data_IF_571933347025
#
_entry.id   IF_571933347025
#
_cell.length_a   1.000
_cell.length_b   1.000
_cell.length_c   1.000
_cell.angle_alpha   90.00
_cell.angle_beta   90.00
_cell.angle_gamma   90.00
#
_symmetry.space_group_name_H-M   'P 1'
#
loop_
_entity.id
_entity.type
_entity.pdbx_description
1 polymer ?
#
# COMPACT_ATOMS: atom_id res chain seq x y z
N UNK A 1 -7.02 -41.48 -24.06
CA UNK A 1 -7.55 -40.33 -23.98
C UNK A 1 -6.43 -39.06 -23.59
N UNK A 2 -5.74 -39.27 -22.82
CA UNK A 2 -4.64 -38.56 -22.91
C UNK A 2 -3.66 -38.08 -24.01
N UNK A 3 -2.85 -39.14 -24.37
CA UNK A 3 -2.52 -38.90 -25.58
C UNK A 3 -2.95 -38.03 -26.79
N UNK A 4 -4.44 -38.26 -26.88
CA UNK A 4 -5.42 -37.42 -27.89
C UNK A 4 -5.16 -36.26 -27.30
N UNK A 5 -5.22 -35.72 -26.16
CA UNK A 5 -5.28 -34.16 -25.34
C UNK A 5 -4.07 -34.08 -25.88
N UNK A 6 -3.20 -34.37 -25.34
CA UNK A 6 -1.63 -34.03 -25.54
C UNK A 6 -1.08 -33.42 -27.19
N UNK A 7 -1.45 -34.55 -28.14
CA UNK A 7 -1.46 -34.18 -29.73
C UNK A 7 -2.90 -32.91 -30.22
N UNK A 8 -3.70 -32.71 -29.56
CA UNK A 8 -4.69 -31.66 -29.41
C UNK A 8 -3.72 -30.35 -29.51
N UNK A 9 -3.39 -30.25 -28.14
CA UNK A 9 -2.61 -28.84 -27.58
C UNK A 9 -1.23 -28.89 -28.33
N UNK A 10 -0.38 -29.44 -28.84
CA UNK A 10 0.47 -29.36 -29.52
C UNK A 10 -0.51 -28.61 -30.78
N UNK A 11 -0.92 -28.96 -31.80
CA UNK A 11 -1.26 -28.71 -32.96
C UNK A 11 -2.34 -27.19 -32.34
N UNK A 12 -2.57 -27.03 -31.62
CA UNK A 12 -3.10 -25.29 -30.92
C UNK A 12 -2.07 -24.32 -30.34
N UNK A 13 -1.15 -24.36 -30.14
CA UNK A 13 -0.29 -23.74 -29.31
C UNK A 13 0.44 -22.91 -30.07
N UNK A 14 0.06 -22.06 -29.35
CA UNK A 14 0.57 -20.26 -30.47
C UNK A 14 -0.72 -19.85 -31.74
N UNK A 15 -1.30 -20.55 -31.70
CA UNK A 15 -2.22 -20.81 -32.73
C UNK A 15 -3.32 -18.97 -32.38
N UNK A 16 -3.48 -18.76 -31.26
CA UNK A 16 -4.89 -17.93 -31.03
C UNK A 16 -5.83 -18.25 -30.29
N UNK A 17 -5.94 -19.53 -30.79
CA UNK A 17 -7.09 -19.79 -30.00
C UNK A 17 -7.11 -20.38 -28.32
N UNK A 18 -7.16 -19.04 -27.80
CA UNK A 18 -6.85 -19.33 -26.24
C UNK A 18 -8.02 -19.81 -25.43
N UNK A 19 -9.16 -19.84 -25.81
CA UNK A 19 -10.75 -20.80 -25.11
C UNK A 19 -10.30 -21.96 -25.34
N UNK A 20 -9.96 -22.80 -26.60
CA UNK A 20 -9.98 -24.25 -26.87
C UNK A 20 -8.35 -24.85 -26.11
N UNK A 21 -7.41 -23.71 -26.34
CA UNK A 21 -6.19 -24.18 -25.71
C UNK A 21 -6.07 -24.75 -24.09
N UNK A 22 -7.71 -23.63 -23.26
CA UNK A 22 -7.44 -23.64 -22.23
C UNK A 22 -8.45 -24.65 -21.81
N UNK A 23 -8.99 -24.89 -22.16
CA UNK A 23 -10.44 -26.31 -22.14
C UNK A 23 -9.88 -27.24 -22.39
N UNK A 24 -8.35 -27.52 -23.45
CA UNK A 24 -8.14 -28.87 -23.58
C UNK A 24 -6.82 -29.13 -22.24
N UNK A 25 -6.05 -28.17 -21.97
CA UNK A 25 -5.51 -28.29 -20.94
C UNK A 25 -6.34 -28.35 -19.59
N UNK A 26 -7.84 -27.83 -18.72
CA UNK A 26 -8.49 -28.19 -18.08
C UNK A 26 -8.54 -29.17 -18.41
N UNK A 27 -9.45 -30.17 -19.48
CA UNK A 27 -9.75 -31.23 -19.24
C UNK A 27 -8.67 -32.28 -19.30
N UNK A 28 -7.47 -32.05 -19.31
CA UNK A 28 -5.98 -33.01 -19.64
C UNK A 28 -6.09 -33.08 -17.97
N UNK A 29 -5.85 -31.68 -17.31
CA UNK A 29 -6.01 -31.97 -15.73
C UNK A 29 -7.44 -33.02 -14.90
N UNK A 30 -8.48 -33.00 -15.30
CA UNK A 30 -9.52 -33.35 -14.87
C UNK A 30 -9.20 -35.04 -14.96
N UNK A 31 -8.21 -35.76 -16.13
CA UNK A 31 -8.05 -36.63 -16.76
C UNK A 31 -6.98 -37.25 -15.85
N UNK A 32 -6.17 -36.20 -15.54
CA UNK A 32 -4.86 -37.05 -14.48
C UNK A 32 -5.32 -37.36 -13.39
N UNK A 33 -6.17 -36.24 -12.99
CA UNK A 33 -6.89 -36.28 -11.45
C UNK A 33 -7.68 -37.10 -11.10
N UNK A 34 -8.52 -37.01 -12.04
CA UNK A 34 -9.61 -38.23 -11.89
C UNK A 34 -9.50 -39.42 -12.11
N UNK A 35 -8.96 -39.67 -13.46
CA UNK A 35 -8.94 -41.07 -14.45
C UNK A 35 -7.50 -42.31 -14.14
N UNK A 36 -6.57 -40.81 -13.99
CA UNK A 36 -5.55 -41.70 -14.00
C UNK A 36 -4.90 -41.63 -12.05
N UNK A 37 -5.12 -40.43 -11.70
CA UNK A 37 -4.83 -40.77 -10.26
C UNK A 37 -3.49 -39.96 -10.39
N UNK A 38 -2.80 -39.39 -11.15
CA UNK A 38 -1.42 -38.75 -11.31
C UNK A 38 -1.71 -37.28 -10.86
N UNK A 39 -1.34 -37.01 -9.44
CA UNK A 39 -1.32 -35.46 -9.23
C UNK A 39 -0.53 -34.40 -9.81
N UNK A 40 0.71 -35.21 -10.12
CA UNK A 40 1.87 -34.55 -10.33
C UNK A 40 1.62 -33.69 -11.65
N UNK A 41 0.82 -34.81 -12.85
CA UNK A 41 0.72 -34.28 -13.84
C UNK A 41 -0.78 -33.43 -14.00
N UNK A 42 -1.72 -33.66 -13.33
CA UNK A 42 -2.73 -32.97 -13.28
C UNK A 42 -1.94 -31.50 -12.80
N UNK A 43 -1.59 -31.57 -11.66
CA UNK A 43 -0.48 -29.81 -10.95
C UNK A 43 -0.48 -29.49 -12.04
N UNK A 44 0.77 -29.93 -13.32
CA UNK A 44 1.44 -29.44 -14.49
C UNK A 44 0.53 -29.17 -15.39
N UNK A 45 -0.99 -29.66 -15.91
CA UNK A 45 -1.78 -29.38 -16.55
C UNK A 45 -2.92 -28.10 -16.30
N UNK A 46 -3.20 -28.26 -14.51
CA UNK A 46 -3.86 -26.87 -14.32
C UNK A 46 -3.07 -25.65 -14.38
N UNK A 47 -1.84 -25.80 -13.81
CA UNK A 47 -1.08 -24.70 -13.84
C UNK A 47 -0.89 -23.58 -15.73
N UNK A 48 -0.46 -24.83 -16.79
CA UNK A 48 -0.93 -24.62 -17.99
C UNK A 48 -2.09 -23.80 -18.12
N UNK A 49 -3.17 -24.75 -17.93
CA UNK A 49 -4.42 -23.23 -18.29
C UNK A 49 -4.91 -22.53 -17.21
N UNK A 50 -4.14 -22.17 -16.28
CA UNK A 50 -3.86 -21.12 -15.38
C UNK A 50 -3.52 -19.82 -15.75
N UNK A 51 -1.79 -20.17 -16.56
CA UNK A 51 -1.54 -19.24 -17.20
C UNK A 51 -2.12 -18.61 -18.82
N UNK A 52 -2.74 -19.79 -19.10
CA UNK A 52 -3.53 -18.62 -20.52
C UNK A 52 -4.78 -17.97 -20.12
N UNK A 53 -5.65 -18.25 -18.81
CA UNK A 53 -6.64 -17.43 -18.30
C UNK A 53 -6.10 -17.12 -16.52
N UNK A 54 -5.22 -15.87 -16.97
CA UNK A 54 -4.73 -15.93 -15.42
C UNK A 54 -5.82 -15.45 -14.59
N UNK A 55 -6.86 -14.47 -15.05
CA UNK A 55 -7.90 -13.92 -14.43
C UNK A 55 -9.30 -15.08 -13.68
N UNK A 56 -8.68 -16.38 -14.15
CA UNK A 56 -9.39 -17.41 -13.90
C UNK A 56 -9.36 -17.59 -12.18
N UNK A 57 -10.29 -17.91 -11.82
CA UNK A 57 -10.07 -17.74 -10.08
C UNK A 57 -10.63 -20.06 -10.01
N UNK A 58 -10.98 -20.67 -11.26
CA UNK A 58 -11.45 -22.27 -11.00
C UNK A 58 -9.90 -22.29 -10.94
N UNK A 59 -9.04 -22.57 -11.79
CA UNK A 59 -7.83 -23.62 -11.86
C UNK A 59 -7.11 -22.94 -10.56
N UNK A 60 -7.29 -21.95 -9.99
CA UNK A 60 -6.10 -21.79 -8.68
C UNK A 60 -7.07 -22.70 -7.87
N UNK A 61 -8.15 -22.76 -7.21
CA UNK A 61 -8.77 -23.45 -6.40
C UNK A 61 -8.67 -24.92 -6.42
N UNK A 62 -8.77 -25.58 -8.45
CA UNK A 62 -7.88 -27.24 -8.28
C UNK A 62 -6.68 -27.49 -7.93
N UNK A 63 -6.12 -25.99 -7.98
CA UNK A 63 -4.52 -26.17 -7.80
C UNK A 63 -4.69 -26.20 -6.64
N UNK A 64 -4.73 -25.73 -5.76
CA UNK A 64 -4.89 -25.37 -4.10
C UNK A 64 -5.17 -26.24 -3.84
N UNK A 65 -6.07 -27.26 -3.96
CA UNK A 65 -6.74 -28.78 -3.68
C UNK A 65 -5.38 -29.86 -3.94
N UNK A 66 -5.20 -29.39 -5.05
CA UNK A 66 -4.26 -30.64 -5.38
C UNK A 66 -2.71 -30.38 -4.83
N UNK A 67 -2.29 -28.82 -4.66
CA UNK A 67 -0.97 -29.24 -3.64
C UNK A 67 -1.33 -29.24 -2.30
N UNK A 68 -2.47 -29.36 -1.65
CA UNK A 68 -3.00 -29.79 -0.55
C UNK A 68 -2.53 -31.58 -0.24
N UNK A 69 -2.94 -31.82 -1.43
CA UNK A 69 -3.27 -33.26 -1.19
C UNK A 69 -2.03 -34.09 -1.61
N UNK A 70 -0.82 -33.03 -2.14
CA UNK A 70 0.34 -33.26 -2.56
C UNK A 70 1.17 -32.93 -0.95
N UNK A 71 0.68 -32.59 -0.19
CA UNK A 71 1.19 -31.70 0.94
C UNK A 71 2.36 -30.68 0.46
N UNK A 72 2.15 -30.38 -0.60
CA UNK A 72 2.98 -28.76 -1.01
C UNK A 72 2.59 -28.09 -0.56
N UNK A 73 2.24 -27.58 1.03
CA UNK A 73 1.36 -26.86 1.68
C UNK A 73 2.00 -25.28 1.44
N UNK A 74 3.17 -25.01 1.10
CA UNK A 74 3.52 -23.59 0.94
C UNK A 74 3.01 -23.12 -0.48
N UNK A 75 2.68 -24.21 -1.79
CA UNK A 75 2.54 -23.66 -3.04
C UNK A 75 0.62 -23.81 -2.92
N UNK A 76 -0.22 -24.64 -1.99
CA UNK A 76 -0.84 -23.99 -1.61
C UNK A 76 -1.62 -23.04 -1.03
N UNK A 77 -0.49 -22.18 -0.08
CA UNK A 77 -1.07 -21.28 0.73
C UNK A 77 -0.83 -19.95 -0.27
N UNK A 78 -0.30 -20.23 -1.43
CA UNK A 78 0.29 -19.18 -2.83
C UNK A 78 -1.32 -18.94 -3.61
N UNK A 79 -1.87 -19.83 -3.70
CA UNK A 79 -2.70 -20.05 -4.65
C UNK A 79 -4.01 -19.69 -3.93
N UNK A 80 -3.86 -20.19 -2.61
CA UNK A 80 -5.14 -19.24 -1.70
C UNK A 80 -4.93 -17.76 -1.38
N UNK A 81 -3.62 -17.52 -1.31
CA UNK A 81 -3.49 -15.65 -1.59
C UNK A 81 -3.68 -14.94 -2.56
N UNK A 82 -3.36 -15.83 -3.44
CA UNK A 82 -3.78 -14.77 -5.21
C UNK A 82 -5.16 -15.14 -5.28
N UNK A 83 -6.67 -16.17 -5.09
CA UNK A 83 -7.63 -16.38 -4.64
C UNK A 83 -8.15 -14.85 -4.02
N UNK A 84 -7.92 -14.81 -2.47
CA UNK A 84 -8.00 -14.07 -2.02
C UNK A 84 -7.88 -12.68 -2.45
N UNK A 85 -6.62 -12.47 -2.96
CA UNK A 85 -6.57 -10.64 -3.77
C UNK A 85 -7.22 -10.33 -4.56
N UNK A 86 -8.08 -11.40 -5.37
CA UNK A 86 -9.58 -11.19 -6.08
C UNK A 86 -10.47 -11.03 -6.10
N UNK A 87 -10.86 -11.80 -5.00
CA UNK A 87 -11.88 -11.49 -4.65
C UNK A 87 -11.78 -12.19 -2.85
N UNK A 88 -11.74 -10.64 -2.14
CA UNK A 88 -11.61 -10.76 -0.59
C UNK A 88 -12.55 -11.20 -0.37
N UNK A 89 -13.75 -11.12 -0.56
CA UNK A 89 -15.15 -11.32 0.28
C UNK A 89 -15.33 -12.78 0.50
N UNK A 90 -14.91 -13.65 -0.33
CA UNK A 90 -15.00 -15.29 -0.01
C UNK A 90 -14.39 -15.47 0.90
N UNK A 91 -15.39 -16.36 1.54
CA UNK A 91 -15.27 -16.79 2.93
C UNK A 91 -14.07 -17.68 2.78
N UNK A 92 -14.13 -18.74 1.80
CA UNK A 92 -13.71 -20.37 1.61
C UNK A 92 -12.14 -20.08 1.84
N UNK A 93 -11.34 -19.11 0.71
CA UNK A 93 -9.99 -19.28 1.24
C UNK A 93 -9.39 -18.96 2.91
N UNK A 94 -10.08 -17.95 3.64
CA UNK A 94 -9.58 -17.64 4.73
C UNK A 94 -9.43 -18.72 5.78
N UNK A 95 -10.40 -19.69 5.41
CA UNK A 95 -10.64 -20.95 6.17
C UNK A 95 -9.97 -21.86 5.79
N UNK A 96 -9.06 -21.70 4.53
CA UNK A 96 -8.26 -22.86 3.53
C UNK A 96 -6.81 -22.67 4.45
N UNK A 97 -6.61 -21.24 4.19
CA UNK A 97 -5.40 -20.70 4.41
C UNK A 97 -5.40 -20.32 6.43
N UNK A 98 -5.96 -20.84 6.87
CA UNK A 98 -6.57 -20.76 8.85
C UNK A 98 -5.99 -22.42 8.76
N UNK A 99 -6.13 -23.08 7.93
CA UNK A 99 -6.26 -24.50 8.75
C UNK A 99 -4.57 -24.71 8.12
N UNK A 100 -4.29 -24.61 7.20
CA UNK A 100 -3.08 -24.73 6.47
C UNK A 100 -2.06 -23.87 7.62
N UNK A 101 -2.30 -23.10 7.93
CA UNK A 101 -1.18 -22.15 8.78
C UNK A 101 -1.00 -22.55 10.04
N UNK A 102 -2.17 -23.55 10.20
CA UNK A 102 -2.42 -24.26 11.86
C UNK A 102 -2.00 -25.49 11.87
N UNK A 103 -2.24 -25.99 10.67
CA UNK A 103 -0.92 -27.51 10.78
C UNK A 103 0.59 -27.06 10.06
N UNK A 104 0.95 -25.55 10.03
CA UNK A 104 2.36 -25.39 9.63
C UNK A 104 2.61 -24.74 11.02
N UNK A 105 1.90 -24.93 12.14
CA UNK A 105 2.17 -24.31 13.46
C UNK A 105 2.89 -22.97 12.92
N UNK A 106 1.71 -22.08 11.50
CA UNK A 106 2.44 -20.59 11.90
C UNK A 106 1.03 -19.57 12.51
N UNK A 107 0.98 -19.66 13.83
CA UNK A 107 0.05 -19.13 14.51
C UNK A 107 -0.66 -17.57 14.24
N UNK A 108 0.53 -17.05 13.99
CA UNK A 108 0.25 -15.37 14.05
C UNK A 108 -0.43 -15.26 12.52
N UNK A 109 -0.02 -16.14 11.50
CA UNK A 109 -0.48 -16.20 10.23
C UNK A 109 -2.35 -16.36 10.60
N UNK A 110 -2.02 -17.53 11.11
CA UNK A 110 -3.77 -18.45 11.37
C UNK A 110 -4.68 -16.89 12.28
N UNK A 111 -3.81 -16.75 13.39
CA UNK A 111 -4.67 -15.98 13.83
C UNK A 111 -4.88 -14.51 12.92
N UNK A 112 -4.27 -13.83 12.18
CA UNK A 112 -4.84 -12.47 11.15
C UNK A 112 -5.84 -13.06 10.05
N UNK A 113 -6.04 -14.64 10.21
CA UNK A 113 -6.91 -15.02 9.26
C UNK A 113 -8.36 -15.01 10.09
N UNK A 114 -7.93 -15.66 11.03
CA UNK A 114 -9.72 -14.97 12.41
C UNK A 114 -9.86 -13.58 12.31
N UNK A 115 -8.50 -12.59 12.44
CA UNK A 115 -9.15 -11.26 12.49
C UNK A 115 -9.82 -10.90 10.88
N UNK A 116 -9.26 -11.45 9.87
CA UNK A 116 -10.20 -11.10 8.82
C UNK A 116 -11.58 -11.94 8.91
N UNK A 117 -11.60 -12.68 9.01
CA UNK A 117 -13.04 -13.59 9.48
C UNK A 117 -14.14 -13.11 10.11
N UNK A 118 -13.29 -12.61 11.82
CA UNK A 118 -14.21 -11.72 12.53
C UNK A 118 -14.26 -10.52 11.87
N UNK A 119 -13.40 -9.69 11.18
CA UNK A 119 -14.18 -8.80 10.38
C UNK A 119 -15.11 -8.94 9.55
N UNK A 120 -15.29 -9.48 8.79
CA UNK A 120 -16.67 -10.08 7.56
C UNK A 120 -17.30 -10.84 8.30
N UNK A 121 -17.56 -10.83 9.48
CA UNK A 121 -18.74 -11.60 10.26
C UNK A 121 -18.99 -12.89 9.92
N UNK A 122 -18.03 -13.96 9.81
CA UNK A 122 -18.17 -14.78 9.20
C UNK A 122 -17.27 -16.27 9.60
N UNK A 123 -16.20 -15.44 11.06
CA UNK A 123 -15.68 -16.67 11.93
C UNK A 123 -16.65 -16.91 12.57
N UNK A 124 -16.43 -18.65 12.96
CA UNK A 124 -17.01 -19.26 14.15
C UNK A 124 -16.51 -18.87 15.18
N UNK A 125 -17.40 -19.57 16.80
CA UNK A 125 -17.10 -19.62 18.06
C UNK A 125 -15.78 -19.42 18.44
N UNK A 126 -14.69 -20.33 17.67
CA UNK A 126 -13.37 -20.43 17.87
C UNK A 126 -12.39 -20.20 17.82
N UNK A 127 -12.55 -19.27 16.06
CA UNK A 127 -12.13 -18.37 15.37
C UNK A 127 -12.45 -16.91 16.15
N UNK A 128 -13.46 -16.67 16.44
CA UNK A 128 -13.78 -15.60 17.21
C UNK A 128 -12.80 -15.48 18.29
N UNK A 129 -13.56 -16.67 19.46
CA UNK A 129 -12.56 -16.62 20.96
C UNK A 129 -10.91 -16.64 20.36
N UNK A 130 -10.56 -17.40 19.59
CA UNK A 130 -8.80 -16.82 18.95
C UNK A 130 -8.52 -15.86 18.90
N UNK A 131 -8.70 -15.28 18.04
CA UNK A 131 -8.67 -13.74 17.74
C UNK A 131 -8.84 -12.72 18.57
N UNK A 132 -9.71 -12.74 20.08
CA UNK A 132 -10.08 -11.85 20.56
C UNK A 132 -9.16 -12.11 21.91
N UNK A 133 -8.75 -12.97 22.13
CA UNK A 133 -7.76 -13.22 23.20
C UNK A 133 -6.59 -12.59 22.83
N UNK A 134 -5.82 -12.65 21.65
CA UNK A 134 -4.51 -12.00 21.54
C UNK A 134 -4.82 -10.96 20.33
N UNK A 135 -6.38 -9.92 20.64
CA UNK A 135 -6.00 -9.07 19.89
C UNK A 135 -6.01 -7.64 20.87
N UNK A 136 -5.06 -6.83 20.40
CA UNK A 136 -4.30 -5.67 20.89
C UNK A 136 -5.69 -4.42 21.42
N UNK A 137 -5.21 -4.55 23.18
CA UNK A 137 -6.13 -3.75 23.81
C UNK A 137 -5.93 -2.24 23.94
N UNK A 138 -4.86 -2.03 22.98
CA UNK A 138 -4.39 -0.49 23.05
C UNK A 138 -3.36 -0.42 22.06
N UNK A 139 -2.31 0.44 22.25
CA UNK A 139 -1.17 0.86 20.84
C UNK A 139 -0.11 -0.54 21.49
N UNK A 140 0.09 -1.37 20.50
CA UNK A 140 0.94 -2.61 20.63
C UNK A 140 2.70 -2.11 20.74
N UNK A 141 2.89 -2.99 21.40
CA UNK A 141 4.47 -2.37 22.03
C UNK A 141 5.30 -3.20 20.98
N UNK A 142 6.19 -2.25 20.23
CA UNK A 142 7.06 -2.71 19.07
C UNK A 142 8.45 -2.67 19.79
N UNK A 143 9.20 -4.13 19.50
CA UNK A 143 10.43 -4.55 19.47
C UNK A 143 11.55 -3.75 18.79
N UNK A 144 10.82 -3.34 17.62
CA UNK A 144 11.76 -2.64 16.60
C UNK A 144 11.35 -1.20 16.05
N UNK A 145 11.83 -0.65 14.80
CA UNK A 145 11.19 0.24 14.19
C UNK A 145 11.50 -0.35 12.70
N UNK A 146 10.80 0.27 11.47
CA UNK A 146 10.56 0.00 10.24
C UNK A 146 12.08 0.49 9.99
N UNK A 147 13.21 0.03 8.40
CA UNK A 147 13.90 0.81 7.82
C UNK A 147 13.40 0.83 6.30
N UNK A 148 14.24 1.42 5.91
CA UNK A 148 14.11 1.45 4.33
C UNK A 148 13.69 0.30 3.25
N UNK A 149 14.46 -1.05 4.05
CA UNK A 149 14.23 -1.87 2.76
C UNK A 149 12.53 -2.67 3.23
N UNK A 150 12.39 -2.47 4.69
CA UNK A 150 11.32 -3.25 5.10
C UNK A 150 9.87 -2.25 4.52
N UNK A 151 9.94 -0.95 4.39
CA UNK A 151 9.30 -0.04 3.61
C UNK A 151 9.02 -0.60 2.35
N UNK A 152 9.77 -0.28 1.14
CA UNK A 152 9.77 -0.71 0.03
C UNK A 152 9.75 -2.29 -0.07
N UNK A 153 9.65 -3.57 0.27
CA UNK A 153 9.61 -4.73 0.15
C UNK A 153 7.62 -5.07 0.45
N UNK A 154 7.20 -4.48 1.92
CA UNK A 154 6.27 -4.56 2.52
C UNK A 154 5.11 -3.85 3.06
N UNK A 155 6.00 -1.93 2.78
CA UNK A 155 4.30 -1.85 2.92
C UNK A 155 4.14 -0.79 1.51
N UNK A 156 4.64 -0.27 0.93
CA UNK A 156 4.51 -0.10 -0.28
C UNK A 156 3.29 -0.64 -1.08
N UNK A 157 2.68 -0.36 -1.71
CA UNK A 157 1.42 -0.97 -2.28
C UNK A 157 2.48 -1.38 -3.88
N UNK A 158 1.93 -2.67 -4.15
CA UNK A 158 2.42 -3.07 -5.04
C UNK A 158 2.01 -2.50 -6.77
N UNK A 159 1.22 -1.41 -6.65
CA UNK A 159 0.90 -0.76 -7.94
C UNK A 159 1.47 0.82 -7.90
N UNK A 160 2.11 1.20 -6.56
CA UNK A 160 2.87 2.37 -6.43
C UNK A 160 4.18 2.58 -7.62
N UNK A 161 4.24 3.19 -8.39
CA UNK A 161 5.15 3.31 -9.12
C UNK A 161 6.56 4.12 -8.61
N UNK A 162 7.48 3.60 -7.75
CA UNK A 162 8.40 4.42 -7.40
C UNK A 162 8.93 4.94 -8.08
N UNK A 163 9.61 5.03 -9.37
CA UNK A 163 10.27 6.04 -10.17
C UNK A 163 9.13 7.19 -9.86
N UNK A 164 7.85 7.27 -10.18
CA UNK A 164 7.50 8.43 -9.92
C UNK A 164 7.87 9.31 -9.09
N UNK A 165 7.69 8.54 -7.64
CA UNK A 165 8.09 8.92 -6.50
C UNK A 165 9.34 9.48 -6.28
N UNK A 166 10.31 8.68 -6.59
CA UNK A 166 11.89 9.24 -6.78
C UNK A 166 11.68 10.82 -7.38
N UNK A 167 11.07 10.85 -8.88
CA UNK A 167 11.12 12.09 -9.15
C UNK A 167 10.70 13.32 -8.07
N UNK A 168 9.40 13.13 -7.67
CA UNK A 168 8.46 14.16 -6.78
C UNK A 168 9.64 13.96 -5.46
N UNK A 169 10.84 13.31 -5.35
CA UNK A 169 11.35 13.70 -4.40
C UNK A 169 12.48 14.38 -4.57
N UNK A 170 12.65 14.22 -5.52
CA UNK A 170 13.98 15.07 -5.95
C UNK A 170 13.62 16.34 -6.43
N UNK A 171 12.20 16.38 -6.72
CA UNK A 171 11.44 17.77 -7.25
C UNK A 171 11.44 18.78 -5.71
N UNK A 172 10.98 17.71 -4.72
CA UNK A 172 10.38 18.62 -3.20
C UNK A 172 10.65 19.34 -3.27
N UNK A 173 12.41 19.90 -2.37
CA UNK A 173 12.97 20.89 -2.17
C UNK A 173 12.55 22.06 -3.05
N UNK A 174 12.75 22.22 -4.30
CA UNK A 174 12.63 23.31 -5.25
C UNK A 174 10.96 23.67 -5.26
N UNK A 175 10.33 22.72 -5.10
CA UNK A 175 8.50 22.92 -5.58
C UNK A 175 8.15 23.25 -3.92
N UNK A 176 8.45 22.76 -2.76
CA UNK A 176 8.36 23.52 -1.42
C UNK A 176 9.04 25.15 -1.46
N UNK A 177 10.32 25.10 -1.93
CA UNK A 177 10.49 26.81 -1.60
C UNK A 177 10.04 27.79 -2.39
N UNK A 178 9.59 26.87 -3.84
CA UNK A 178 8.88 27.76 -4.58
C UNK A 178 7.17 28.11 -3.81
N UNK A 179 6.46 27.18 -3.24
CA UNK A 179 5.21 27.54 -2.73
C UNK A 179 5.26 28.22 -1.28
N UNK A 180 6.78 28.27 -0.28
CA UNK A 180 6.54 29.01 0.33
C UNK A 180 6.76 30.65 0.16
N UNK A 181 7.60 30.70 -1.08
CA UNK A 181 7.67 32.16 -1.70
C UNK A 181 5.73 32.54 -2.16
N UNK A 182 5.04 31.85 -2.70
CA UNK A 182 4.00 32.18 -3.27
C UNK A 182 3.07 32.35 -2.10
N UNK A 183 2.97 31.82 -1.45
CA UNK A 183 2.38 31.96 0.05
C UNK A 183 2.76 32.81 1.04
N UNK A 184 4.12 33.62 0.67
CA UNK A 184 4.68 34.58 1.60
C UNK A 184 4.20 35.72 0.82
N UNK A 185 4.24 36.23 -0.52
CA UNK A 185 3.58 36.86 -1.30
C UNK A 185 1.97 37.44 -1.16
N UNK A 186 1.33 35.96 -0.66
CA UNK A 186 -0.30 36.35 -0.85
C UNK A 186 -0.45 36.63 0.80
N UNK A 187 0.43 36.63 2.12
CA UNK A 187 0.13 37.29 3.06
C UNK A 187 -0.30 35.61 3.52
N UNK A 188 0.00 34.15 3.38
CA UNK A 188 -0.84 32.89 3.39
C UNK A 188 0.09 31.61 4.47
N UNK A 189 1.63 32.60 4.19
CA UNK A 189 2.75 31.30 4.81
C UNK A 189 2.17 31.38 6.57
N UNK A 190 2.05 29.72 6.56
CA UNK A 190 1.68 29.56 8.13
C UNK A 190 3.08 30.29 8.67
N UNK A 191 2.14 30.77 10.10
CA UNK A 191 2.78 30.99 11.41
C UNK A 191 2.71 30.39 12.49
N UNK A 192 4.02 29.27 12.83
CA UNK A 192 4.02 28.53 14.13
C UNK A 192 4.53 28.98 15.00
N UNK A 193 4.05 29.23 16.26
CA UNK A 193 4.34 29.76 17.45
C UNK A 193 4.71 28.60 18.39
N UNK A 194 6.08 29.13 18.62
CA UNK A 194 6.68 28.03 19.45
C UNK A 194 6.26 27.24 20.79
N UNK A 195 5.29 28.13 21.19
CA UNK A 195 4.23 27.60 22.31
C UNK A 195 3.86 26.82 22.18
N UNK A 196 3.53 26.28 21.02
CA UNK A 196 2.42 25.24 20.89
C UNK A 196 3.32 23.86 20.13
N UNK A 197 4.30 23.96 20.05
CA UNK A 197 5.45 23.31 19.84
C UNK A 197 5.53 22.13 20.89
N UNK A 198 5.24 20.62 19.98
CA UNK A 198 5.37 19.69 21.16
C UNK A 198 6.90 19.11 20.98
N UNK A 199 7.42 18.77 22.22
CA UNK A 199 8.96 18.13 22.46
C UNK A 199 8.24 16.44 22.62
N UNK A 200 9.22 15.24 21.94
CA UNK A 200 8.66 14.09 22.30
C UNK A 200 8.91 13.62 23.54
N UNK A 201 10.20 14.24 24.41
CA UNK A 201 10.49 13.38 25.49
C UNK A 201 9.69 14.13 26.92
N UNK A 202 8.97 15.62 26.35
CA UNK A 202 8.41 16.47 27.83
C UNK A 202 7.26 16.52 27.20
N UNK A 203 6.21 16.37 26.55
CA UNK A 203 5.22 16.20 26.18
C UNK A 203 3.96 15.35 27.34
N UNK A 204 3.13 16.47 27.41
CA UNK A 204 2.07 15.32 28.89
C UNK A 204 0.80 15.12 27.56
N UNK A 205 0.74 15.79 26.48
CA UNK A 205 -0.85 15.33 25.18
C UNK A 205 -0.05 14.22 24.71
N UNK A 206 -1.56 13.90 24.64
CA UNK A 206 -1.60 12.02 24.49
C UNK A 206 -1.47 12.19 23.03
N UNK A 207 -1.77 12.92 22.00
CA UNK A 207 -1.91 12.71 20.95
C UNK A 207 -0.57 12.79 20.47
N UNK A 208 0.10 14.00 20.89
CA UNK A 208 1.97 14.08 20.85
C UNK A 208 2.53 12.80 20.84
N UNK A 209 1.94 11.93 22.58
CA UNK A 209 2.64 11.17 22.62
C UNK A 209 2.90 10.08 21.92
N UNK A 210 1.26 9.75 20.93
CA UNK A 210 1.02 8.72 20.17
C UNK A 210 1.72 9.07 18.60
N UNK A 211 2.11 10.79 18.24
CA UNK A 211 2.53 11.18 17.19
C UNK A 211 4.09 10.37 17.20
N UNK A 212 4.43 10.87 18.22
CA UNK A 212 5.93 10.65 18.68
C UNK A 212 6.12 9.07 18.53
N UNK A 213 5.20 8.40 19.04
CA UNK A 213 5.48 7.13 19.23
C UNK A 213 5.28 6.27 17.88
N UNK A 214 4.26 6.66 17.08
CA UNK A 214 4.54 5.91 15.95
C UNK A 214 4.85 6.28 14.80
N UNK A 215 6.39 7.76 15.01
CA UNK A 215 6.91 8.08 13.90
C UNK A 215 8.13 7.35 14.16
N UNK A 216 8.48 6.60 15.58
CA UNK A 216 9.10 5.82 15.78
C UNK A 216 8.80 4.54 15.62
N UNK A 217 8.11 3.42 15.43
CA UNK A 217 7.43 2.68 14.82
C UNK A 217 7.94 2.51 13.52
N UNK A 218 7.38 3.62 12.99
CA UNK A 218 7.55 3.73 11.22
C UNK A 218 8.79 3.50 10.69
N UNK A 219 10.00 4.31 11.75
CA UNK A 219 11.28 4.82 11.08
C UNK A 219 11.69 6.15 10.33
N UNK A 220 10.45 6.78 10.67
CA UNK A 220 10.54 8.18 10.36
C UNK A 220 11.14 9.35 10.96
N UNK A 221 12.16 10.11 10.77
CA UNK A 221 12.08 11.43 11.70
C UNK A 221 11.09 12.11 11.72
N UNK A 222 10.38 12.78 12.94
CA UNK A 222 9.29 13.37 12.70
C UNK A 222 9.21 14.74 12.15
N UNK A 223 8.21 15.33 12.02
CA UNK A 223 8.21 16.69 11.77
C UNK A 223 7.99 17.59 13.04
N UNK A 224 8.56 18.75 13.12
CA UNK A 224 8.26 19.26 14.05
C UNK A 224 6.50 19.28 14.40
N UNK A 225 6.20 19.00 15.20
CA UNK A 225 4.82 19.13 15.58
C UNK A 225 4.25 20.23 16.65
N UNK A 226 3.03 20.58 16.15
CA UNK A 226 2.52 21.78 16.96
C UNK A 226 0.93 21.42 17.12
N UNK A 227 0.86 21.57 18.32
CA UNK A 227 -0.67 20.88 18.55
C UNK A 227 -1.71 22.44 19.16
N UNK A 228 -2.49 23.05 18.55
CA UNK A 228 -3.44 24.05 18.69
C UNK A 228 -5.50 23.30 18.94
N UNK A 229 -5.35 23.94 20.00
CA UNK A 229 -6.50 23.79 20.49
C UNK A 229 -8.20 24.48 20.09
N UNK A 230 -7.53 25.43 19.52
CA UNK A 230 -8.41 26.11 19.34
C UNK A 230 -8.16 26.52 17.40
N UNK A 231 -7.60 25.93 16.70
CA UNK A 231 -7.81 25.21 15.35
C UNK A 231 -8.27 24.55 15.01
N UNK A 232 -9.62 24.58 14.08
CA UNK A 232 -10.90 23.81 13.49
C UNK A 232 -9.70 22.72 12.58
N UNK A 233 -10.02 21.51 12.27
CA UNK A 233 -9.38 20.55 11.65
C UNK A 233 -8.51 19.58 12.09
N UNK A 234 -8.10 18.71 11.51
CA UNK A 234 -7.60 17.86 11.94
C UNK A 234 -6.14 17.48 11.98
N UNK A 235 -4.99 16.82 11.20
CA UNK A 235 -3.58 16.72 11.87
C UNK A 235 -3.24 16.82 10.04
N UNK A 236 -2.83 18.02 10.26
CA UNK A 236 -2.21 18.35 8.61
C UNK A 236 -0.86 18.85 8.08
N UNK A 237 -0.20 18.51 7.70
CA UNK A 237 1.42 19.45 7.06
C UNK A 237 1.73 20.66 6.80
N UNK A 238 2.08 21.33 7.62
CA UNK A 238 1.89 22.65 7.17
C UNK A 238 3.41 23.08 5.97
N UNK A 239 3.11 24.02 4.97
CA UNK A 239 4.19 23.91 3.69
C UNK A 239 5.71 24.92 3.96
N UNK A 240 6.18 23.99 5.09
CA UNK A 240 7.09 25.26 5.31
C UNK A 240 8.64 24.56 5.91
N UNK A 241 9.46 25.29 6.01
CA UNK A 241 10.93 24.18 6.38
C UNK A 241 11.28 25.18 7.73
N UNK A 242 12.00 24.46 8.81
CA UNK A 242 11.82 22.69 8.50
C UNK A 242 10.62 21.87 8.82
N UNK A 243 10.26 20.82 8.05
CA UNK A 243 9.02 20.24 8.32
C UNK A 243 8.26 19.89 9.45
N UNK A 244 7.21 20.58 9.29
CA UNK A 244 6.07 20.62 10.60
C UNK A 244 4.50 20.35 10.13
N UNK A 245 3.87 19.69 11.20
CA UNK A 245 3.01 19.11 11.06
C UNK A 245 2.09 20.04 12.54
N UNK A 246 0.47 20.56 12.20
CA UNK A 246 -0.20 20.91 12.58
C UNK A 246 -1.38 20.24 13.24
N UNK A 247 -1.56 19.75 14.51
CA UNK A 247 -2.75 19.48 14.91
C UNK A 247 -3.97 20.19 15.30
N UNK A 248 -5.20 20.05 14.47
CA UNK A 248 -6.18 21.10 15.29
C UNK A 248 -6.95 20.18 16.24
N UNK A 249 -8.08 20.87 16.67
CA UNK A 249 -9.05 20.03 17.41
C UNK A 249 -9.54 19.11 17.24
N UNK A 250 -9.89 18.69 16.14
CA UNK A 250 -10.93 17.12 15.78
C UNK A 250 -9.72 16.25 16.00
N UNK A 251 -8.65 15.87 15.80
CA UNK A 251 -7.91 15.15 16.23
C UNK A 251 -7.44 14.69 18.08
N UNK A 252 -8.00 16.24 18.59
CA UNK A 252 -7.32 16.31 19.72
C UNK A 252 -8.63 15.86 20.86
N UNK A 253 -9.65 15.49 20.27
CA UNK A 253 -10.65 14.77 21.08
C UNK A 253 -11.68 13.69 20.58
N UNK A 254 -12.31 13.05 21.42
CA UNK A 254 -13.16 11.89 20.23
C UNK A 254 -12.55 10.38 19.58
N UNK A 255 -11.43 10.45 19.64
CA UNK A 255 -10.70 9.54 19.47
C UNK A 255 -9.52 8.83 20.69
N UNK A 256 -9.18 7.49 20.67
CA UNK A 256 -8.70 6.69 21.88
C UNK A 256 -6.94 6.61 20.93
N UNK A 257 -5.99 6.76 21.78
CA UNK A 257 -5.15 6.64 21.06
C UNK A 257 -4.80 5.54 20.71
N UNK A 258 -5.29 4.25 20.44
CA UNK A 258 -5.27 3.06 19.16
C UNK A 258 -5.59 3.70 17.45
N UNK A 259 -6.99 4.84 17.81
CA UNK A 259 -7.29 5.41 16.75
C UNK A 259 -6.43 6.37 15.84
N UNK A 260 -6.14 7.21 16.88
CA UNK A 260 -4.78 8.01 16.74
C UNK A 260 -3.52 7.43 16.25
N UNK A 261 -3.60 6.28 16.40
CA UNK A 261 -2.05 5.76 15.95
C UNK A 261 -2.67 5.47 14.48
N UNK A 262 -3.82 4.78 13.73
CA UNK A 262 -3.53 4.96 12.36
C UNK A 262 -3.83 6.56 12.00
N UNK A 263 -4.25 7.29 12.03
CA UNK A 263 -4.42 8.71 11.77
C UNK A 263 -3.46 9.23 11.47
N UNK A 264 -2.28 9.54 12.76
CA UNK A 264 -0.95 9.84 12.19
C UNK A 264 -0.07 8.56 11.69
N UNK A 265 -0.01 7.39 11.58
CA UNK A 265 0.88 6.54 10.78
C UNK A 265 0.17 6.65 9.25
N UNK A 266 -0.70 7.13 8.55
CA UNK A 266 -1.52 7.44 7.44
C UNK A 266 -0.42 9.01 7.15
N UNK A 267 -0.57 9.84 7.81
CA UNK A 267 0.23 11.64 7.67
C UNK A 267 1.38 11.36 8.34
N UNK A 268 2.06 10.71 8.66
CA UNK A 268 3.59 10.44 8.72
C UNK A 268 4.24 9.68 7.96
N UNK A 269 3.30 8.49 7.21
CA UNK A 269 3.95 7.91 5.52
C UNK A 269 3.87 8.67 5.02
N UNK A 270 3.30 10.34 4.57
CA UNK A 270 3.58 11.04 3.65
C UNK A 270 4.58 11.91 4.06
N UNK A 271 5.44 11.79 5.13
CA UNK A 271 6.85 12.71 5.32
C UNK A 271 8.13 11.58 4.34
N UNK A 272 7.93 10.84 4.09
CA UNK A 272 8.88 10.19 3.42
C UNK A 272 9.21 10.52 1.88
N UNK A 273 10.42 10.73 1.15
CA UNK A 273 11.00 11.91 0.66
C UNK A 273 9.90 11.62 -1.12
N UNK A 274 9.79 10.34 -1.08
CA UNK A 274 9.13 9.92 -2.22
C UNK A 274 7.86 10.38 -2.29
N UNK A 275 6.89 10.96 -1.26
CA UNK A 275 5.45 10.92 -1.17
C UNK A 275 5.33 12.37 -0.43
N UNK A 276 6.06 13.07 0.32
CA UNK A 276 5.76 14.41 0.61
C UNK A 276 5.64 15.57 -0.31
N UNK A 277 5.40 15.47 -1.58
CA UNK A 277 4.96 16.12 -2.20
C UNK A 277 4.03 16.83 -2.37
N UNK A 278 2.69 15.78 -2.11
CA UNK A 278 1.00 15.73 -1.84
C UNK A 278 0.56 16.25 -0.85
N UNK A 279 1.68 16.43 0.10
CA UNK A 279 1.13 17.40 1.68
C UNK A 279 1.20 19.00 1.28
N UNK A 280 2.24 19.17 0.00
CA UNK A 280 1.99 20.76 -0.70
C UNK A 280 0.80 20.68 -1.53
N UNK A 281 1.31 19.49 -2.75
CA UNK A 281 0.09 19.93 -4.04
C UNK A 281 -0.61 18.70 -3.86
N UNK A 282 -2.43 18.82 -3.16
CA UNK A 282 -2.62 17.80 -3.17
C UNK A 282 -3.82 16.99 -4.20
N UNK A 283 -3.78 18.18 -5.42
CA UNK A 283 -4.32 17.74 -6.44
C UNK A 283 -3.66 16.76 -7.58
N UNK A 284 -4.11 16.07 -8.56
CA UNK A 284 -3.80 15.47 -9.26
C UNK A 284 -3.36 16.77 -10.35
N UNK A 285 -4.12 17.61 -10.66
CA UNK A 285 -3.44 18.51 -11.67
C UNK A 285 -2.50 19.54 -11.40
N UNK A 286 -2.27 19.50 -10.07
CA UNK A 286 -0.65 20.47 -9.71
C UNK A 286 0.21 19.56 -9.33
N UNK A 287 0.17 17.93 -9.35
CA UNK A 287 1.19 16.95 -9.26
C UNK A 287 1.47 16.59 -10.92
N UNK A 288 0.32 16.66 -11.90
CA UNK A 288 0.90 16.69 -13.21
C UNK A 288 1.66 17.56 -13.87
N UNK A 289 1.03 18.71 -13.36
CA UNK A 289 2.00 19.86 -13.40
C UNK A 289 3.54 19.91 -13.17
N UNK A 290 3.61 19.47 -12.18
CA UNK A 290 5.39 19.14 -11.26
C UNK A 290 6.02 18.40 -12.08
N UNK A 291 5.23 16.87 -12.40
CA UNK A 291 5.89 16.14 -12.80
C UNK A 291 6.55 16.69 -14.25
N UNK A 292 5.52 17.14 -14.97
CA UNK A 292 6.38 17.48 -16.47
C UNK A 292 6.66 18.07 -16.11
N UNK A 293 6.94 19.04 -15.25
CA UNK A 293 8.21 20.35 -15.28
C UNK A 293 9.37 19.44 -15.23
N UNK A 294 9.44 18.65 -14.42
CA UNK A 294 10.67 17.77 -13.30
C UNK A 294 11.10 16.96 -15.10
N UNK A 295 10.15 16.45 -15.70
CA UNK A 295 10.93 15.63 -17.30
C UNK A 295 11.00 16.63 -17.83
N UNK A 296 10.63 18.06 -18.32
CA UNK A 296 11.02 19.08 -19.23
C UNK A 296 12.52 19.53 -18.88
N UNK A 297 13.08 19.38 -17.36
CA UNK A 297 14.35 20.26 -17.04
C UNK A 297 15.23 19.29 -17.31
N UNK A 298 14.93 17.95 -17.40
CA UNK A 298 15.89 17.14 -18.45
C UNK A 298 16.01 16.65 -19.81
N UNK A 299 14.50 16.88 -19.83
CA UNK A 299 14.34 16.28 -21.50
C UNK A 299 13.38 17.34 -22.21
N UNK A 300 14.18 18.66 -23.33
CA UNK A 300 13.54 19.48 -23.83
C UNK A 300 12.22 19.38 -24.73
N UNK A 301 12.22 17.89 -25.18
CA UNK A 301 11.37 17.48 -25.92
C UNK A 301 10.55 16.44 -25.56
N UNK A 302 10.09 16.54 -24.01
CA UNK A 302 9.25 15.85 -23.29
C UNK A 302 8.00 15.74 -23.62
N UNK A 303 7.24 14.62 -23.40
CA UNK A 303 5.64 14.31 -23.96
C UNK A 303 4.19 15.36 -23.25
N UNK A 304 5.10 16.75 -23.10
CA UNK A 304 3.65 16.90 -22.24
C UNK A 304 2.44 17.69 -23.24
N UNK A 305 1.21 17.14 -22.50
CA UNK A 305 0.23 17.42 -23.47
C UNK A 305 -0.15 19.23 -23.80
N UNK A 306 -0.55 19.34 -24.71
CA UNK A 306 -0.34 20.84 -25.78
C UNK A 306 -1.23 21.81 -24.89
N UNK A 307 -2.25 21.46 -24.25
CA UNK A 307 -2.90 22.75 -23.18
C UNK A 307 -2.04 22.63 -21.31
N UNK A 308 -0.88 21.90 -21.59
CA UNK A 308 -0.25 22.06 -20.53
C UNK A 308 1.29 22.90 -20.83
N UNK A 309 1.90 23.04 -22.14
CA UNK A 309 3.21 23.24 -22.32
C UNK A 309 3.26 24.67 -21.82
N UNK A 310 2.77 25.65 -21.93
CA UNK A 310 3.15 27.01 -20.99
C UNK A 310 3.25 26.85 -19.44
N UNK A 311 2.37 25.98 -19.01
CA UNK A 311 2.44 26.31 -17.68
C UNK A 311 3.86 25.29 -17.24
N UNK A 312 3.84 24.30 -18.18
CA UNK A 312 4.72 23.67 -17.68
C UNK A 312 6.31 24.04 -17.73
N UNK A 313 6.24 24.88 -18.89
CA UNK A 313 7.79 25.62 -19.15
C UNK A 313 7.93 26.41 -17.90
N UNK A 314 6.86 27.23 -17.49
CA UNK A 314 7.19 28.57 -16.45
C UNK A 314 7.25 27.85 -15.00
N UNK A 315 6.63 26.11 -14.64
CA UNK A 315 7.05 25.85 -13.71
C UNK A 315 8.40 25.10 -13.41
N UNK A 316 8.94 24.63 -14.54
CA UNK A 316 10.49 23.66 -15.07
C UNK A 316 11.21 24.89 -14.63
N UNK A 317 11.30 26.16 -15.22
CA UNK A 317 12.42 27.44 -15.07
C UNK A 317 12.05 27.97 -13.63
N UNK A 318 11.08 28.23 -12.68
CA UNK A 318 10.70 28.26 -11.58
C UNK A 318 11.62 27.44 -10.94
N UNK A 319 11.39 26.19 -10.79
CA UNK A 319 11.87 24.83 -10.27
C UNK A 319 13.32 25.06 -10.64
N UNK A 320 13.75 24.83 -11.54
CA UNK A 320 15.21 24.81 -11.95
C UNK A 320 16.39 26.14 -10.95
N UNK A 321 15.40 27.47 -11.08
CA UNK A 321 16.40 28.36 -10.28
C UNK A 321 16.52 28.13 -8.53
N UNK A 322 15.58 26.89 -8.50
CA UNK A 322 15.57 26.96 -6.83
C UNK A 322 16.27 25.49 -6.71
N UNK A 323 16.66 24.49 -7.35
CA UNK A 323 16.86 23.25 -7.41
C UNK A 323 18.70 23.07 -6.91
N UNK A 324 18.77 22.56 -6.24
CA UNK A 324 20.63 22.33 -5.74
C UNK A 324 21.25 21.44 -6.44
N UNK A 325 22.42 21.30 -6.93
CA UNK A 325 22.53 20.67 -7.94
C UNK A 325 22.65 19.22 -7.78
N UNK A 326 22.73 18.78 -6.89
CA UNK A 326 22.50 17.37 -6.27
C UNK A 326 21.12 16.94 -6.73
N UNK A 327 19.87 17.33 -6.64
CA UNK A 327 18.79 17.40 -7.06
C UNK A 327 18.80 17.03 -8.20
N UNK A 328 19.39 18.35 -9.02
CA UNK A 328 19.11 18.22 -10.51
C UNK A 328 20.14 16.70 -10.86
N UNK A 329 20.85 16.46 -10.60
CA UNK A 329 21.73 15.21 -10.65
C UNK A 329 20.88 13.72 -10.92
N UNK A 330 20.43 13.81 -9.71
CA UNK A 330 19.52 12.86 -8.95
C UNK A 330 18.28 12.84 -10.01
N UNK A 331 17.80 13.68 -10.47
CA UNK A 331 16.31 14.08 -11.38
C UNK A 331 16.89 13.56 -12.88
N UNK A 332 18.27 14.10 -13.81
CA UNK A 332 18.71 13.43 -14.43
C UNK A 332 18.75 12.09 -14.55
N UNK A 333 19.06 11.50 -13.56
CA UNK A 333 19.50 9.64 -13.18
C UNK A 333 17.74 9.14 -13.60
N UNK A 334 17.22 9.16 -12.48
CA UNK A 334 15.64 9.16 -12.27
C UNK A 334 15.42 9.15 -13.78
N UNK A 335 15.00 10.46 -13.69
CA UNK A 335 14.02 10.73 -14.96
C UNK A 335 15.24 9.83 -16.48
N UNK A 336 16.15 9.82 -16.75
CA UNK A 336 16.34 8.76 -17.72
C UNK A 336 16.06 7.19 -17.55
N UNK A 337 16.22 6.90 -16.20
CA UNK A 337 15.44 5.10 -15.80
C UNK A 337 14.25 5.39 -16.32
N UNK A 338 13.38 6.50 -15.81
CA UNK A 338 12.23 6.24 -15.99
C UNK A 338 11.82 6.27 -17.63
N UNK A 339 12.25 7.12 -18.32
CA UNK A 339 12.76 6.50 -19.90
C UNK A 339 12.72 4.89 -20.83
N UNK A 340 13.32 4.68 -20.14
CA UNK A 340 13.73 3.02 -20.13
C UNK A 340 12.66 2.45 -20.13
N UNK A 341 11.89 2.02 -18.88
CA UNK A 341 10.82 1.33 -18.67
C UNK A 341 9.77 1.75 -19.31
N UNK A 342 9.47 2.13 -20.59
CA UNK A 342 8.63 2.66 -21.22
C UNK A 342 7.33 2.84 -20.74
N UNK A 343 6.84 2.77 -19.36
CA UNK A 343 5.81 2.53 -18.41
C UNK A 343 4.92 3.88 -19.26
N UNK A 344 3.49 3.86 -18.89
CA UNK A 344 2.54 5.02 -19.42
C UNK A 344 2.57 5.67 -17.53
N UNK A 345 2.74 6.72 -18.14
CA UNK A 345 2.62 8.07 -16.68
C UNK A 345 1.09 8.17 -16.08
N UNK A 346 1.20 7.46 -15.01
CA UNK A 346 -0.32 7.30 -14.27
C UNK A 346 -0.37 7.65 -12.91
N UNK A 347 -0.48 9.32 -12.81
CA UNK A 347 0.25 9.69 -11.53
C UNK A 347 -1.64 9.65 -11.21
N UNK A 348 -2.39 9.15 -11.21
CA UNK A 348 -3.90 9.17 -10.61
C UNK A 348 -3.40 7.83 -9.83
N UNK A 349 -3.12 7.08 -10.35
CA UNK A 349 -2.42 5.50 -9.62
C UNK A 349 -1.43 5.73 -8.81
N UNK A 350 -0.81 6.21 -9.28
CA UNK A 350 0.48 6.99 -8.14
C UNK A 350 -0.05 7.57 -6.93
N UNK A 351 -0.90 8.59 -7.06
CA UNK A 351 -1.54 9.07 -6.12
C UNK A 351 -2.38 8.31 -5.03
N UNK A 352 -3.36 7.39 -5.82
CA UNK A 352 -4.02 6.21 -4.96
C UNK A 352 -3.11 5.11 -4.00
N UNK A 353 -2.37 5.23 -4.90
CA UNK A 353 -1.31 3.39 -4.41
C UNK A 353 -0.64 4.81 -3.24
N UNK A 354 0.00 5.58 -3.51
CA UNK A 354 0.97 6.38 -2.22
C UNK A 354 -0.27 6.58 -0.92
N UNK A 355 -1.86 6.39 -1.13
CA UNK A 355 -2.55 6.58 -0.27
C UNK A 355 -3.16 5.35 0.53
N UNK A 356 -2.78 3.98 -0.31
CA UNK A 356 -3.16 2.52 0.19
C UNK A 356 -2.14 1.80 0.85
N UNK A 357 -0.87 2.71 0.64
CA UNK A 357 0.55 2.63 1.39
C UNK A 357 0.55 3.06 2.68
N UNK A 358 -0.38 4.43 2.51
CA UNK A 358 -0.21 5.01 3.94
C UNK A 358 -1.53 4.44 4.97
N UNK A 359 -2.03 3.54 4.47
CA UNK A 359 -3.21 2.95 5.16
C UNK A 359 -2.75 1.85 5.50
N UNK A 360 -1.81 0.95 4.90
CA UNK A 360 -0.95 -0.28 5.05
C UNK A 360 -0.29 -0.04 6.15
N UNK A 361 0.76 1.06 6.23
CA UNK A 361 1.34 1.78 7.55
C UNK A 361 0.50 2.34 8.49
N UNK A 362 -1.11 2.31 8.47
CA UNK A 362 -1.86 3.07 9.13
C UNK A 362 -2.14 1.83 9.86
N UNK A 363 -2.62 0.60 9.24
CA UNK A 363 -3.34 -1.09 9.41
C UNK A 363 -2.12 -1.13 10.81
N UNK A 364 -1.17 -1.29 10.19
CA UNK A 364 0.12 -2.29 10.07
C UNK A 364 0.10 -1.68 12.24
N UNK A 365 0.14 -0.20 12.28
CA UNK A 365 0.10 0.40 13.81
C UNK A 365 -0.80 0.00 14.38
N UNK A 366 -2.03 0.57 14.20
CA UNK A 366 -3.15 0.08 14.54
C UNK A 366 -3.31 -1.44 15.13
N UNK A 367 -2.82 -2.21 14.27
CA UNK A 367 -3.13 -3.67 14.21
C UNK A 367 -4.60 -4.16 14.36
N UNK A 368 -5.36 -3.49 13.75
CA UNK A 368 -6.81 -3.75 13.96
C UNK A 368 -7.75 -3.47 13.21
N UNK A 369 -8.76 -3.84 12.10
CA UNK A 369 -9.44 -3.77 10.97
C UNK A 369 -10.82 -3.04 11.10
N UNK A 370 -11.31 -2.74 12.39
CA UNK A 370 -12.44 -2.28 13.17
C UNK A 370 -11.93 -0.54 12.90
N UNK A 371 -10.81 -0.27 13.36
CA UNK A 371 -9.92 0.91 13.44
C UNK A 371 -10.01 1.63 12.51
N UNK A 372 -8.57 0.90 11.42
CA UNK A 372 -9.25 1.05 10.01
C UNK A 372 -10.16 1.55 9.20
N UNK A 373 -11.47 0.67 9.64
CA UNK A 373 -12.97 1.27 8.62
C UNK A 373 -13.28 2.48 9.21
N UNK A 374 -13.62 2.14 10.49
CA UNK A 374 -13.96 3.02 11.59
C UNK A 374 -13.76 4.86 11.06
N UNK A 375 -12.22 5.11 10.88
CA UNK A 375 -11.38 6.07 10.33
C UNK A 375 -11.75 6.18 8.73
N UNK A 376 -11.23 5.18 8.02
CA UNK A 376 -11.29 5.30 6.50
C UNK A 376 -13.17 5.70 6.26
N UNK A 377 -13.63 5.57 6.82
CA UNK A 377 -15.38 6.37 6.76
C UNK A 377 -15.50 7.23 7.22
N UNK A 378 -14.71 8.18 7.53
CA UNK A 378 -14.87 9.26 7.94
C UNK A 378 -13.92 10.42 7.28
N UNK A 379 -12.96 9.74 6.66
CA UNK A 379 -11.46 10.61 5.93
C UNK A 379 -12.33 11.20 4.96
N UNK A 380 -12.19 12.60 5.08
CA UNK A 380 -12.73 13.35 3.88
C UNK A 380 -11.85 12.67 2.79
N UNK A 381 -12.88 12.88 1.81
CA UNK A 381 -12.73 12.70 0.47
C UNK A 381 -12.51 13.67 -0.59
N UNK A 382 -11.02 13.29 -1.40
CA UNK A 382 -10.98 14.28 -2.86
C UNK A 382 -11.22 13.85 -4.05
N UNK A 383 -11.25 14.58 -5.15
CA UNK A 383 -11.32 14.02 -6.07
C UNK A 383 -10.19 13.73 -7.01
N UNK A 384 -10.57 12.23 -7.21
CA UNK A 384 -9.10 10.91 -7.85
C UNK A 384 -9.17 10.03 -6.74
N UNK A 385 -9.43 10.16 -5.28
CA UNK A 385 -9.30 8.93 -4.31
C UNK A 385 -10.38 7.75 -4.61
N UNK A 386 -9.63 6.81 -4.06
CA UNK A 386 -10.27 5.39 -3.50
C UNK A 386 -11.44 5.40 -2.87
N UNK A 387 -12.23 4.77 -3.18
CA UNK A 387 -13.63 4.66 -2.06
C UNK A 387 -13.03 4.42 -0.61
N UNK A 388 -13.95 4.88 0.16
CA UNK A 388 -13.50 3.87 1.51
C UNK A 388 -13.75 2.27 1.59
N UNK A 389 -14.54 1.78 0.63
CA UNK A 389 -14.61 0.38 0.73
C UNK A 389 -13.25 -0.25 -0.30
N UNK A 390 -12.88 0.31 -0.99
CA UNK A 390 -12.07 -0.15 -2.25
C UNK A 390 -10.71 -0.13 -0.95
N UNK A 391 -10.11 1.15 -0.13
CA UNK A 391 -9.32 0.81 1.14
C UNK A 391 -9.78 -0.03 1.86
N UNK A 392 -10.99 -0.31 2.44
CA UNK A 392 -11.04 -0.96 3.24
C UNK A 392 -11.14 -2.37 2.48
N UNK A 393 -11.04 -2.81 1.50
CA UNK A 393 -10.94 -4.03 0.85
C UNK A 393 -9.37 -4.42 0.69
N UNK A 394 -8.69 -3.12 0.32
CA UNK A 394 -7.21 -3.99 0.01
C UNK A 394 -6.46 -3.91 1.75
N UNK A 395 -7.38 -3.18 2.70
CA UNK A 395 -6.42 -3.40 4.32
C UNK A 395 -7.04 -4.66 4.66
N UNK A 396 -8.10 -5.32 4.22
CA UNK A 396 -8.17 -7.30 4.68
C UNK A 396 -7.49 -7.49 3.43
N UNK A 397 -7.25 -7.14 2.47
CA UNK A 397 -6.32 -8.26 1.82
C UNK A 397 -4.65 -8.45 2.18
N UNK A 398 -4.06 -7.04 2.45
CA UNK A 398 -2.91 -6.41 3.33
C UNK A 398 -2.97 -7.26 4.56
N UNK A 399 -4.24 -7.28 5.55
CA UNK A 399 -4.00 -7.79 6.92
C UNK A 399 -3.79 -9.60 6.76
N UNK A 400 -4.08 -10.11 5.68
CA UNK A 400 -4.19 -12.02 5.58
C UNK A 400 -2.71 -12.36 4.68
N UNK A 401 -1.89 -10.83 3.96
CA UNK A 401 -0.97 -10.96 3.11
C UNK A 401 0.37 -11.22 3.79
N UNK A 402 1.37 -11.74 2.99
CA UNK A 402 3.00 -12.24 3.16
C UNK A 402 3.81 -11.03 3.92
N UNK A 403 3.50 -10.15 3.13
CA UNK A 403 4.54 -8.64 3.40
C UNK A 403 3.27 -8.41 4.79
N UNK A 404 1.94 -8.35 5.65
CA UNK A 404 1.67 -8.05 6.66
C UNK A 404 2.74 -9.06 7.68
N UNK A 405 2.80 -10.26 7.52
CA UNK A 405 3.00 -10.91 8.79
C UNK A 405 4.73 -10.95 8.71
N UNK A 406 5.49 -10.53 7.42
CA UNK A 406 6.75 -10.32 7.53
C UNK A 406 6.97 -8.74 8.28
N UNK A 407 6.27 -7.93 8.13
CA UNK A 407 5.91 -6.66 9.08
C UNK A 407 5.62 -6.58 10.20
N UNK A 408 4.57 -7.57 10.92
CA UNK A 408 4.83 -8.03 12.51
C UNK A 408 5.77 -8.33 12.84
N UNK A 409 6.15 -9.83 12.41
CA UNK A 409 7.82 -10.39 12.66
C UNK A 409 8.87 -9.30 12.95
N UNK A 410 8.89 -8.53 12.08
CA UNK A 410 9.94 -7.65 11.89
C UNK A 410 9.77 -6.90 13.18
N UNK A 411 8.52 -6.51 13.56
CA UNK A 411 8.60 -5.41 14.90
C UNK A 411 7.92 -6.37 16.30
N UNK A 412 8.20 -7.42 16.09
CA UNK A 412 8.20 -8.55 16.85
C UNK A 412 6.34 -7.87 17.65
N UNK A 413 5.53 -8.15 17.01
CA UNK A 413 3.91 -8.00 16.99
C UNK A 413 3.78 -9.56 17.32
N UNK A 414 3.82 -10.34 16.80
CA UNK A 414 3.34 -11.75 16.55
C UNK A 414 3.00 -12.17 17.43
N UNK A 415 1.87 -13.20 17.84
CA UNK A 415 1.45 -13.67 18.98
C UNK A 415 2.53 -15.51 18.92
N UNK A 416 2.60 -15.26 20.21
CA UNK A 416 3.52 -16.69 20.44
C UNK A 416 5.08 -16.08 21.09
#
# INVERSE_FOLDING_TARGET
MERAFRKMIHRIAGKGKVDLEYNLWHNLGIVYRDRLSDVEKSIEAFRMASRIKPDDITERQILAELYETANQLDLAVEEQQEILRRDPTQVAPYRALYQLYYQKQAYDEAWCMCGALSFLRRADEDQQKFYEDYRPKGIPQVRSRLDNDSWRKHVYHRTEDQTIGLIFEMLTSAALTAKMQQLKAANQLPVLDKRYKQEPHTTTVTFAKTFFHVAKVLGITPPELYVHTNIQGGLTAAPIMPFASVAGQSVLSGFTPHELSFIVAKHLSNYRGEHYIKNIFPTQSELTQLFFAGLRMVLPDAPVPPEMVQNVDVTAKTLATMMQPQHREGLRHVVRKFMDTKGAINLKRWLQATDLTACRAGLLVCGDLEIAKKILLIEPQVPGDLTPEDKITEMIVFSVSNEYFALRKALGLTIG
#
